data_IF_063110245319
#
_entry.id   IF_063110245319
#
_cell.length_a   1.000
_cell.length_b   1.000
_cell.length_c   1.000
_cell.angle_alpha   90.00
_cell.angle_beta   90.00
_cell.angle_gamma   90.00
#
_symmetry.space_group_name_H-M   'P 1'
#
loop_
_entity.id
_entity.type
_entity.pdbx_description
1 polymer ?
#
# COMPACT_ATOMS: atom_id res chain seq x y z
N UNK A 1 -60.42 72.93 -7.82
CA UNK A 1 -60.77 71.16 -8.00
C UNK A 1 -60.74 70.94 -9.08
N UNK A 2 -59.55 69.69 -9.25
CA UNK A 2 -59.72 68.69 -10.13
C UNK A 2 -58.65 67.35 -8.93
N UNK A 3 -59.72 66.16 -9.51
CA UNK A 3 -59.98 64.84 -8.66
C UNK A 3 -58.85 64.22 -8.76
N UNK A 4 -58.88 63.70 -7.84
CA UNK A 4 -57.06 62.70 -7.38
C UNK A 4 -58.39 61.29 -8.09
N UNK A 5 -57.71 60.66 -9.04
CA UNK A 5 -58.00 59.43 -9.28
C UNK A 5 -56.65 58.29 -9.33
N UNK A 6 -56.74 57.94 -8.68
CA UNK A 6 -56.02 56.70 -8.08
C UNK A 6 -56.14 55.31 -8.88
N UNK A 7 -54.94 55.18 -9.41
CA UNK A 7 -55.04 53.87 -9.57
C UNK A 7 -53.27 53.11 -10.35
N UNK A 8 -53.74 52.67 -8.49
CA UNK A 8 -51.70 52.06 -8.34
C UNK A 8 -52.41 51.12 -8.61
N UNK A 9 -52.14 50.45 -10.43
CA UNK A 9 -52.13 48.85 -10.49
C UNK A 9 -50.84 47.85 -10.16
N UNK A 10 -50.33 48.04 -9.32
CA UNK A 10 -49.43 47.20 -8.05
C UNK A 10 -50.02 45.62 -8.25
N UNK A 11 -49.58 45.21 -9.76
CA UNK A 11 -49.52 43.74 -9.78
C UNK A 11 -48.61 43.24 -8.79
N UNK A 12 -48.66 42.66 -7.56
CA UNK A 12 -48.07 41.97 -6.28
C UNK A 12 -47.11 40.88 -6.89
N UNK A 13 -45.69 41.50 -6.86
CA UNK A 13 -44.63 40.76 -7.03
C UNK A 13 -44.19 39.41 -6.22
N UNK A 14 -44.88 38.46 -5.62
CA UNK A 14 -45.16 37.59 -4.75
C UNK A 14 -46.03 36.71 -4.68
N UNK A 15 -46.41 36.32 -6.58
CA UNK A 15 -47.00 35.06 -6.86
C UNK A 15 -45.79 34.38 -7.62
N UNK A 16 -45.06 34.54 -7.46
CA UNK A 16 -43.28 33.31 -8.30
C UNK A 16 -42.57 32.80 -7.43
N UNK A 17 -42.60 33.05 -6.31
CA UNK A 17 -42.21 32.36 -5.00
C UNK A 17 -42.60 30.88 -4.99
N UNK A 18 -42.66 30.19 -5.80
CA UNK A 18 -43.48 28.45 -5.70
C UNK A 18 -41.61 28.24 -4.52
N UNK A 19 -42.09 27.28 -3.32
CA UNK A 19 -40.76 26.76 -2.64
C UNK A 19 -40.27 25.58 -3.76
N UNK A 20 -39.08 26.37 -3.87
CA UNK A 20 -38.12 25.28 -4.67
C UNK A 20 -38.26 23.66 -3.98
N UNK A 21 -39.38 23.22 -4.01
CA UNK A 21 -39.39 21.72 -3.70
C UNK A 21 -38.30 21.18 -3.97
N UNK A 22 -37.30 20.74 -2.73
CA UNK A 22 -35.95 20.16 -2.79
C UNK A 22 -36.17 18.60 -3.26
N UNK A 23 -36.64 18.65 -4.69
CA UNK A 23 -36.72 17.21 -5.51
C UNK A 23 -35.67 16.55 -5.10
N UNK A 24 -35.37 15.33 -4.61
CA UNK A 24 -34.00 14.66 -3.87
C UNK A 24 -33.24 14.15 -4.74
N UNK A 25 -33.80 14.25 -5.95
CA UNK A 25 -33.10 13.35 -7.44
C UNK A 25 -32.36 14.65 -7.86
N UNK A 26 -32.72 15.49 -7.70
CA UNK A 26 -31.54 16.97 -8.27
C UNK A 26 -30.10 16.78 -7.12
N UNK A 27 -30.21 16.50 -6.11
CA UNK A 27 -29.55 16.76 -5.05
C UNK A 27 -28.29 15.22 -5.52
N UNK A 28 -29.12 14.56 -5.26
CA UNK A 28 -28.69 12.87 -5.67
C UNK A 28 -27.68 12.96 -7.03
N UNK A 29 -28.15 13.54 -7.94
CA UNK A 29 -27.66 13.41 -9.08
C UNK A 29 -25.84 14.64 -9.29
N UNK A 30 -26.10 15.91 -8.45
CA UNK A 30 -25.27 16.43 -7.94
C UNK A 30 -24.20 16.02 -7.35
N UNK A 31 -24.37 15.26 -6.25
CA UNK A 31 -23.70 14.36 -5.86
C UNK A 31 -22.92 13.40 -6.06
N UNK A 32 -23.65 12.78 -7.02
CA UNK A 32 -22.70 11.44 -8.02
C UNK A 32 -22.03 12.26 -8.92
N UNK A 33 -22.10 13.74 -9.28
CA UNK A 33 -21.35 14.23 -10.38
C UNK A 33 -20.04 14.43 -9.29
N UNK A 34 -20.33 15.12 -8.13
CA UNK A 34 -19.22 15.50 -7.87
C UNK A 34 -18.52 14.38 -6.98
N UNK A 35 -18.96 13.65 -6.85
CA UNK A 35 -17.96 12.18 -6.29
C UNK A 35 -17.24 11.33 -7.72
N UNK A 36 -17.67 11.46 -9.02
CA UNK A 36 -17.19 11.20 -10.45
C UNK A 36 -16.15 11.69 -10.38
N UNK A 37 -15.88 13.30 -10.54
CA UNK A 37 -14.86 14.40 -10.92
C UNK A 37 -13.84 13.99 -9.40
N UNK A 38 -14.31 13.95 -8.21
CA UNK A 38 -13.36 13.22 -7.18
C UNK A 38 -12.51 12.35 -7.33
N UNK A 39 -13.59 10.97 -8.15
CA UNK A 39 -12.69 9.77 -8.26
C UNK A 39 -11.47 10.09 -9.12
N UNK A 40 -11.88 10.88 -10.27
CA UNK A 40 -10.97 11.23 -11.38
C UNK A 40 -9.79 11.91 -11.00
N UNK A 41 -10.01 13.15 -10.29
CA UNK A 41 -8.81 13.85 -9.83
C UNK A 41 -8.24 13.20 -8.60
N UNK A 42 -8.40 11.76 -8.08
CA UNK A 42 -7.82 11.12 -7.39
C UNK A 42 -6.90 9.96 -8.31
N UNK A 43 -7.78 9.42 -9.25
CA UNK A 43 -6.79 8.40 -10.39
C UNK A 43 -5.50 9.51 -10.86
N UNK A 44 -6.05 10.77 -11.37
CA UNK A 44 -4.96 11.75 -11.77
C UNK A 44 -3.67 11.84 -11.03
N UNK A 45 -4.18 12.34 -9.70
CA UNK A 45 -2.94 12.40 -8.58
C UNK A 45 -1.88 11.00 -8.14
N UNK A 46 -2.90 9.98 -8.40
CA UNK A 46 -1.82 8.44 -8.22
C UNK A 46 -0.69 8.26 -9.64
N UNK A 47 -1.67 8.80 -11.15
CA UNK A 47 -0.93 9.10 -11.94
C UNK A 47 0.31 9.73 -11.72
N UNK A 48 0.22 11.00 -11.24
CA UNK A 48 1.23 11.78 -10.85
C UNK A 48 2.17 11.44 -9.47
N UNK A 49 1.63 10.43 -9.29
CA UNK A 49 3.20 9.88 -8.00
C UNK A 49 3.82 8.76 -8.69
N UNK A 50 2.95 8.37 -9.30
CA UNK A 50 3.32 6.75 -10.22
C UNK A 50 4.86 7.58 -11.21
N UNK A 51 4.44 8.44 -11.59
CA UNK A 51 5.73 9.66 -13.02
C UNK A 51 6.44 9.38 -12.09
N UNK A 52 6.57 10.49 -10.60
CA UNK A 52 7.19 10.72 -9.69
C UNK A 52 8.39 9.36 -9.36
N UNK A 53 7.45 8.36 -9.42
CA UNK A 53 8.26 7.46 -8.69
C UNK A 53 8.75 6.65 -9.88
N UNK A 54 8.99 6.83 -11.28
CA UNK A 54 10.12 6.51 -11.90
C UNK A 54 11.15 6.62 -12.00
N UNK A 55 11.85 7.84 -11.83
CA UNK A 55 13.24 8.33 -11.20
C UNK A 55 13.87 7.56 -9.90
N UNK A 56 14.52 6.74 -9.86
CA UNK A 56 15.12 6.18 -8.51
C UNK A 56 15.36 6.44 -7.89
N UNK A 57 16.19 7.90 -7.73
CA UNK A 57 15.96 9.13 -6.33
C UNK A 57 14.69 9.27 -6.09
N UNK A 58 14.07 9.64 -6.50
CA UNK A 58 12.47 10.12 -6.10
C UNK A 58 11.97 8.78 -5.27
N UNK A 59 12.11 7.71 -5.40
CA UNK A 59 11.09 6.57 -4.88
C UNK A 59 11.29 6.52 -3.04
N UNK A 60 12.80 6.92 -2.90
CA UNK A 60 12.91 6.65 -0.92
C UNK A 60 12.06 8.30 -0.30
N UNK A 61 12.38 9.19 -1.29
CA UNK A 61 11.88 10.53 -0.94
C UNK A 61 9.87 10.55 -0.97
N UNK A 62 9.31 9.79 -1.91
CA UNK A 62 8.19 9.54 -2.12
C UNK A 62 7.49 8.58 -0.75
N UNK A 63 8.49 7.35 -0.63
CA UNK A 63 8.10 6.45 0.39
C UNK A 63 7.77 6.87 1.71
N UNK A 64 8.94 7.82 2.01
CA UNK A 64 9.42 8.63 3.78
C UNK A 64 8.52 10.04 3.58
N UNK A 65 7.36 10.17 2.66
CA UNK A 65 6.27 11.36 2.45
C UNK A 65 5.59 11.23 3.40
N UNK A 66 5.18 11.98 4.75
CA UNK A 66 4.02 11.57 5.24
C UNK A 66 2.63 11.14 4.67
N UNK A 67 1.98 10.28 5.18
CA UNK A 67 0.29 9.99 4.80
C UNK A 67 0.51 9.56 3.26
N UNK A 68 2.15 9.09 2.55
CA UNK A 68 1.58 8.39 1.61
C UNK A 68 0.99 7.48 1.82
N UNK A 69 1.73 6.68 2.72
CA UNK A 69 1.16 4.79 2.45
C UNK A 69 -0.57 4.84 3.01
N UNK A 70 -0.55 5.77 4.07
CA UNK A 70 -2.36 5.95 4.03
C UNK A 70 -2.99 6.27 2.71
N UNK A 71 -2.16 7.25 1.78
CA UNK A 71 -3.08 7.22 0.72
C UNK A 71 -3.80 6.58 -0.02
N UNK A 72 -2.31 5.91 -0.45
CA UNK A 72 -2.25 4.63 -1.47
C UNK A 72 -2.78 3.47 -1.36
N UNK A 73 -2.61 3.15 0.08
CA UNK A 73 -3.60 1.78 0.43
C UNK A 73 -4.97 2.16 0.75
N UNK A 74 -5.48 3.27 1.07
CA UNK A 74 -7.04 3.46 1.04
C UNK A 74 -7.67 3.72 -0.55
N UNK A 75 -6.69 4.39 -1.49
CA UNK A 75 -6.92 4.44 -2.65
C UNK A 75 -6.77 2.36 -3.55
N UNK A 76 -6.29 1.92 -3.02
CA UNK A 76 -6.00 0.24 -3.43
C UNK A 76 -7.45 -0.07 -3.06
N UNK A 77 -7.72 0.07 -1.88
CA UNK A 77 -8.65 -0.57 -1.30
C UNK A 77 -10.23 -0.13 -1.69
N UNK A 78 -10.41 1.44 -1.95
CA UNK A 78 -11.41 1.80 -1.95
C UNK A 78 -12.00 1.70 -3.79
N UNK A 79 -10.53 1.70 -5.01
CA UNK A 79 -10.56 2.04 -5.92
C UNK A 79 -11.12 0.01 -6.55
N UNK A 80 -11.89 -0.45 -7.36
CA UNK A 80 -12.34 -1.16 -8.15
C UNK A 80 -11.24 -1.38 -9.48
N UNK A 81 -11.20 -0.13 -10.44
CA UNK A 81 -11.16 -0.08 -11.61
C UNK A 81 -9.19 0.82 -11.59
N UNK A 82 -9.44 2.16 -12.41
CA UNK A 82 -7.85 2.08 -12.53
C UNK A 82 -7.34 2.96 -12.02
N UNK A 83 -7.66 3.67 -10.62
CA UNK A 83 -6.98 3.98 -9.41
C UNK A 83 -6.44 2.92 -8.59
N UNK A 84 -6.87 1.34 -8.29
CA UNK A 84 -6.13 0.68 -7.91
C UNK A 84 -4.84 0.30 -8.94
N UNK A 85 -4.83 -0.05 -10.15
CA UNK A 85 -4.28 -0.16 -11.15
C UNK A 85 -3.00 0.63 -10.77
N UNK A 86 -3.22 1.89 -10.72
CA UNK A 86 -1.88 2.64 -10.82
C UNK A 86 -1.63 2.63 -9.25
N UNK A 87 -1.98 2.52 -8.87
CA UNK A 87 -1.68 2.81 -6.78
C UNK A 87 -0.92 1.50 -6.95
N UNK A 88 -1.25 -0.03 -7.15
CA UNK A 88 -0.45 -0.94 -7.60
C UNK A 88 1.02 -1.01 -8.62
N UNK A 89 0.97 -0.31 -8.99
CA UNK A 89 1.63 0.51 -10.20
C UNK A 89 2.86 0.81 -9.65
N UNK A 90 2.56 1.87 -8.61
CA UNK A 90 2.83 3.00 -8.16
C UNK A 90 3.92 2.16 -6.46
N UNK A 91 3.14 0.99 -6.26
CA UNK A 91 4.05 0.22 -5.35
C UNK A 91 5.30 -0.39 -5.75
N UNK A 92 5.20 -1.65 -7.28
CA UNK A 92 5.63 -2.21 -7.62
C UNK A 92 7.07 -1.06 -8.34
N UNK A 93 6.83 0.65 -8.84
CA UNK A 93 8.36 1.25 -9.00
C UNK A 93 8.74 1.34 -7.48
N UNK A 94 8.46 1.37 -6.43
CA UNK A 94 8.89 1.87 -5.04
C UNK A 94 9.76 0.66 -5.12
N UNK A 95 9.40 -0.89 -4.97
CA UNK A 95 10.05 -2.26 -4.53
C UNK A 95 11.32 -2.28 -5.17
N UNK A 96 11.06 -2.01 -6.42
CA UNK A 96 12.26 -1.74 -7.22
C UNK A 96 13.73 -1.60 -6.70
N UNK A 97 12.87 -0.51 -5.90
CA UNK A 97 14.36 0.57 -4.91
C UNK A 97 14.95 -0.69 -4.11
N UNK A 98 15.85 -0.84 -4.13
CA UNK A 98 16.65 -1.87 -2.58
C UNK A 98 16.49 -0.99 -1.27
N UNK A 99 16.67 0.55 -0.90
CA UNK A 99 16.56 1.12 -0.32
C UNK A 99 15.23 0.81 0.02
N UNK A 100 14.27 0.74 -0.54
CA UNK A 100 12.43 0.77 -0.25
C UNK A 100 12.35 -0.30 -0.08
N UNK A 101 12.78 -1.86 -0.47
CA UNK A 101 12.57 -3.35 0.18
C UNK A 101 12.05 -3.17 1.71
N UNK A 102 13.28 -2.82 2.72
CA UNK A 102 12.77 -3.13 4.01
C UNK A 102 11.90 -2.01 4.29
N UNK A 103 11.96 -0.92 4.13
CA UNK A 103 10.54 0.04 4.43
C UNK A 103 9.45 -0.70 4.44
N UNK A 104 9.32 -0.65 3.03
CA UNK A 104 8.01 -1.60 2.59
C UNK A 104 7.44 -2.55 3.10
N UNK A 105 8.11 -3.63 3.44
CA UNK A 105 7.31 -4.42 4.30
C UNK A 105 7.22 -4.41 6.03
N UNK A 106 8.01 -3.52 5.95
CA UNK A 106 7.75 -2.97 7.41
C UNK A 106 6.66 -1.70 7.46
N UNK A 107 5.65 -1.50 6.40
CA UNK A 107 4.72 -0.89 6.06
C UNK A 107 3.16 -1.61 6.88
N UNK A 108 2.73 -1.78 7.77
CA UNK A 108 1.51 -2.42 8.25
C UNK A 108 0.41 -2.00 7.33
N UNK A 109 -0.14 -2.84 7.37
CA UNK A 109 -1.28 -3.32 6.15
C UNK A 109 -0.89 -3.31 4.85
N UNK A 110 0.54 -3.35 4.52
CA UNK A 110 0.67 -3.64 3.01
C UNK A 110 0.84 -5.28 2.90
N UNK A 111 0.89 -6.23 3.53
CA UNK A 111 1.25 -7.67 3.68
C UNK A 111 -0.35 -7.77 3.04
N UNK A 112 -1.17 -7.53 4.18
CA UNK A 112 -2.76 -8.04 3.76
C UNK A 112 -3.19 -7.12 2.83
N UNK A 113 -2.58 -6.19 2.41
CA UNK A 113 -3.54 -5.56 0.98
C UNK A 113 -2.92 -5.95 0.14
N UNK A 114 -1.97 -6.34 -0.17
CA UNK A 114 -1.47 -6.87 -1.28
C UNK A 114 -2.20 -8.40 -1.47
N UNK A 115 -2.17 -9.24 -0.47
CA UNK A 115 -2.67 -10.76 -0.02
C UNK A 115 -3.95 -10.90 -0.74
N UNK A 116 -4.99 -9.64 -0.20
CA UNK A 116 -6.24 -9.42 -0.82
C UNK A 116 -6.35 -9.22 -2.25
N UNK A 117 -5.58 -8.53 -2.83
CA UNK A 117 -5.81 -8.09 -4.10
C UNK A 117 -5.61 -9.67 -4.76
N UNK A 118 -4.63 -10.65 -4.62
CA UNK A 118 -4.34 -11.48 -5.46
C UNK A 118 -5.28 -12.85 -4.76
N UNK A 119 -5.82 -12.66 -3.28
CA UNK A 119 -6.90 -13.51 -3.41
C UNK A 119 -7.83 -13.09 -2.68
N UNK A 120 -9.36 -12.42 -3.03
CA UNK A 120 -9.93 -11.75 -2.18
C UNK A 120 -10.55 -12.39 -1.23
N UNK A 121 -10.21 -14.11 -1.25
CA UNK A 121 -11.32 -14.87 -0.20
C UNK A 121 -10.22 -15.35 0.99
N UNK A 122 -8.98 -14.82 0.76
CA UNK A 122 -7.23 -15.26 1.24
C UNK A 122 -7.64 -14.83 2.80
N UNK A 123 -8.19 -13.47 3.04
CA UNK A 123 -8.20 -12.71 4.65
C UNK A 123 -9.75 -12.90 5.31
N UNK A 124 -10.49 -14.13 4.86
CA UNK A 124 -11.88 -14.38 5.50
C UNK A 124 -11.21 -15.58 6.79
N UNK A 125 -10.34 -16.54 6.07
CA UNK A 125 -9.75 -17.59 7.01
C UNK A 125 -9.27 -17.29 7.84
N UNK A 126 -8.62 -16.04 8.59
CA UNK A 126 -7.61 -15.95 9.45
C UNK A 126 -8.68 -15.34 10.85
N UNK A 127 -10.08 -15.33 11.07
CA UNK A 127 -11.00 -15.34 12.01
C UNK A 127 -11.80 -16.43 12.34
N UNK A 128 -11.75 -17.27 11.36
CA UNK A 128 -12.54 -17.92 12.51
C UNK A 128 -11.82 -19.78 12.94
N UNK A 129 -10.73 -19.80 13.14
CA UNK A 129 -10.23 -20.76 13.94
C UNK A 129 -10.47 -20.37 15.34
N UNK A 130 -10.72 -19.56 15.76
CA UNK A 130 -11.47 -19.38 17.44
C UNK A 130 -12.33 -19.61 17.86
N UNK A 131 -13.52 -20.68 17.75
CA UNK A 131 -14.85 -20.49 18.10
C UNK A 131 -14.96 -22.23 17.92
N UNK A 132 -13.98 -22.84 18.46
CA UNK A 132 -14.03 -24.22 18.75
C UNK A 132 -13.86 -24.54 20.17
N UNK A 133 -14.41 -23.72 21.17
CA UNK A 133 -14.42 -24.46 22.83
C UNK A 133 -16.10 -24.15 23.02
N UNK A 134 -16.87 -25.46 22.87
CA UNK A 134 -18.13 -25.28 23.85
C UNK A 134 -17.87 -27.23 24.08
N UNK A 135 -17.56 -27.37 25.68
CA UNK A 135 -17.65 -27.78 26.83
C UNK A 135 -18.27 -28.73 26.69
N UNK A 136 -18.51 -29.90 26.33
CA UNK A 136 -19.66 -31.22 27.19
C UNK A 136 -19.55 -32.14 27.96
N UNK A 137 -19.04 -32.15 28.80
CA UNK A 137 -18.25 -32.84 30.12
C UNK A 137 -20.07 -33.98 30.44
N UNK A 138 -19.21 -35.32 29.85
CA UNK A 138 -20.13 -36.26 30.44
C UNK A 138 -19.69 -37.42 31.28
N UNK A 139 -20.01 -37.08 32.59
CA UNK A 139 -18.97 -38.57 33.69
C UNK A 139 -19.46 -39.95 33.24
N UNK A 140 -18.45 -40.37 33.63
CA UNK A 140 -18.41 -42.04 33.72
C UNK A 140 -16.93 -42.71 34.36
N UNK A 141 -17.70 -42.86 35.49
CA UNK A 141 -16.67 -43.70 36.90
C UNK A 141 -16.47 -44.81 36.45
N UNK A 142 -15.60 -45.45 36.28
CA UNK A 142 -15.30 -46.89 36.69
C UNK A 142 -13.62 -47.00 37.16
N UNK A 143 -13.90 -47.30 38.44
CA UNK A 143 -12.35 -47.54 39.43
C UNK A 143 -12.20 -49.24 38.85
N UNK A 144 -11.20 -48.96 38.30
CA UNK A 144 -10.37 -50.50 38.96
C UNK A 144 -8.67 -51.09 39.31
N UNK A 145 -8.33 -50.69 40.39
CA UNK A 145 -7.19 -51.20 41.14
C UNK A 145 -6.22 -52.00 40.04
N UNK A 146 -5.20 -52.08 40.47
CA UNK A 146 -4.12 -52.80 39.94
C UNK A 146 -2.86 -52.52 39.30
N UNK A 147 -1.95 -52.31 40.17
CA UNK A 147 -1.01 -52.99 40.79
C UNK A 147 0.77 -53.24 40.14
N UNK A 148 1.76 -52.82 40.59
CA UNK A 148 3.14 -53.42 40.25
C UNK A 148 4.03 -53.07 39.61
N UNK A 149 5.08 -52.32 39.84
CA UNK A 149 6.63 -52.07 40.12
C UNK A 149 7.06 -52.16 38.49
N UNK A 150 7.86 -51.00 37.87
CA UNK A 150 9.26 -51.17 38.19
C UNK A 150 9.74 -50.16 38.29
N UNK A 151 11.26 -50.16 39.27
CA UNK A 151 12.07 -48.75 38.91
C UNK A 151 13.13 -49.47 37.46
N UNK A 152 14.10 -48.28 37.07
CA UNK A 152 15.79 -48.11 36.85
C UNK A 152 15.66 -47.08 36.45
N UNK A 153 16.54 -46.49 37.60
CA UNK A 153 17.83 -45.47 37.34
C UNK A 153 18.55 -45.57 36.05
N UNK A 154 18.97 -44.62 35.58
CA UNK A 154 20.70 -44.85 34.65
C UNK A 154 20.85 -43.07 34.53
N UNK A 155 22.19 -42.55 35.45
CA UNK A 155 22.87 -41.99 35.38
C UNK A 155 23.12 -41.28 34.56
N UNK A 156 23.90 -39.91 34.50
CA UNK A 156 25.09 -39.13 33.94
C UNK A 156 25.02 -39.43 32.46
N UNK A 157 25.62 -38.50 31.72
CA UNK A 157 27.51 -38.16 31.49
C UNK A 157 27.29 -36.68 30.92
N UNK A 158 28.26 -35.91 32.05
CA UNK A 158 28.77 -34.91 31.08
C UNK A 158 29.89 -35.37 30.37
N UNK A 159 30.56 -33.86 29.30
CA UNK A 159 31.34 -33.62 28.65
C UNK A 159 31.09 -32.65 27.66
N UNK A 160 32.21 -31.45 28.76
CA UNK A 160 32.86 -30.18 28.35
C UNK A 160 34.05 -31.22 27.21
N UNK A 161 33.60 -30.26 26.13
CA UNK A 161 34.91 -30.00 24.76
C UNK A 161 35.27 -28.66 24.68
N UNK A 162 36.09 -27.47 25.39
CA UNK A 162 36.87 -26.96 24.66
C UNK A 162 37.80 -27.11 23.49
N UNK A 163 37.20 -26.31 22.46
CA UNK A 163 38.54 -26.34 21.30
C UNK A 163 38.16 -24.89 20.64
N UNK A 164 39.12 -24.09 21.23
CA UNK A 164 40.17 -22.89 20.68
C UNK A 164 40.31 -23.21 18.91
N UNK A 165 39.64 -22.56 18.09
CA UNK A 165 40.54 -22.36 16.67
C UNK A 165 40.65 -20.69 16.11
N UNK A 166 41.76 -20.50 16.02
CA UNK A 166 41.78 -19.31 15.27
C UNK A 166 41.60 -18.87 14.02
N UNK A 167 41.32 -17.74 13.93
CA UNK A 167 41.72 -16.70 12.95
C UNK A 167 41.54 -17.75 11.73
N UNK A 168 40.71 -17.03 10.35
CA UNK A 168 40.84 -17.48 9.19
C UNK A 168 39.18 -16.12 8.59
N UNK A 169 40.41 -14.54 8.35
CA UNK A 169 39.34 -13.86 7.47
C UNK A 169 38.56 -14.77 6.38
N UNK A 170 37.07 -14.46 6.30
CA UNK A 170 36.96 -14.60 5.09
C UNK A 170 37.01 -13.33 3.58
N UNK A 171 37.74 -13.49 3.03
CA UNK A 171 37.79 -12.72 2.26
C UNK A 171 36.74 -12.42 0.86
N UNK A 172 36.72 -11.09 0.97
CA UNK A 172 35.51 -10.53 -0.43
C UNK A 172 35.23 -11.18 -1.19
N UNK A 173 34.07 -11.99 -1.48
CA UNK A 173 33.45 -12.39 -2.15
C UNK A 173 33.77 -11.42 -3.86
N UNK A 174 34.70 -11.85 -4.72
CA UNK A 174 35.04 -11.19 -5.82
C UNK A 174 33.42 -11.03 -6.43
N UNK A 175 33.01 -9.89 -6.84
CA UNK A 175 32.65 -9.08 -8.08
C UNK A 175 31.51 -10.58 -8.80
N UNK A 176 30.69 -10.91 -8.47
CA UNK A 176 29.36 -10.87 -9.29
C UNK A 176 28.72 -9.96 -9.86
N UNK A 177 29.33 -9.57 -11.02
CA UNK A 177 28.71 -8.43 -11.43
C UNK A 177 27.47 -8.77 -12.23
N UNK A 178 26.79 -7.98 -11.78
CA UNK A 178 25.12 -8.23 -12.68
C UNK A 178 25.02 -7.93 -13.85
N UNK A 179 24.87 -8.80 -14.83
CA UNK A 179 24.02 -8.36 -16.36
C UNK A 179 23.82 -7.02 -16.42
N UNK A 180 22.98 -6.24 -15.21
CA UNK A 180 22.25 -4.54 -15.50
C UNK A 180 23.64 -3.59 -14.91
N UNK A 181 24.59 -4.12 -14.63
CA UNK A 181 26.05 -3.40 -14.13
C UNK A 181 26.64 -2.78 -15.44
N UNK A 182 26.93 -4.26 -16.28
CA UNK A 182 27.74 -4.07 -17.53
C UNK A 182 26.67 -3.15 -18.54
N UNK A 183 25.07 -2.95 -18.27
CA UNK A 183 24.81 -1.74 -18.88
C UNK A 183 24.64 -0.17 -18.67
N UNK A 184 24.79 -0.34 -16.95
CA UNK A 184 25.14 0.74 -16.80
C UNK A 184 26.24 1.38 -16.76
N UNK A 185 27.29 0.50 -16.95
CA UNK A 185 29.02 1.02 -17.57
C UNK A 185 28.74 1.64 -18.30
N UNK A 186 28.37 0.88 -19.75
CA UNK A 186 28.63 1.30 -20.93
C UNK A 186 27.29 2.46 -21.15
N UNK A 187 26.42 2.44 -20.63
CA UNK A 187 25.50 3.54 -20.85
C UNK A 187 26.47 5.08 -20.32
N UNK A 188 26.79 4.95 -19.13
CA UNK A 188 28.04 5.97 -18.27
C UNK A 188 28.96 6.42 -19.13
N UNK A 189 29.36 5.57 -19.86
CA UNK A 189 30.72 5.46 -20.90
C UNK A 189 30.01 6.62 -21.80
N UNK A 190 28.79 6.12 -22.28
CA UNK A 190 28.72 6.63 -23.68
C UNK A 190 28.43 8.09 -23.12
N UNK A 191 27.53 8.25 -22.46
CA UNK A 191 27.02 9.71 -22.10
C UNK A 191 28.62 10.87 -22.00
N UNK A 192 29.54 9.99 -21.07
CA UNK A 192 31.14 10.63 -20.92
C UNK A 192 31.63 11.47 -22.21
N UNK A 193 31.78 10.22 -23.10
CA UNK A 193 32.41 10.34 -24.48
C UNK A 193 31.27 11.67 -25.15
N UNK A 194 30.21 11.33 -25.01
CA UNK A 194 29.28 12.61 -25.74
C UNK A 194 28.94 14.02 -25.55
N UNK A 195 29.51 13.63 -23.85
CA UNK A 195 29.77 15.15 -23.68
C UNK A 195 30.96 15.97 -23.90
N UNK A 196 32.18 15.08 -23.78
CA UNK A 196 33.38 15.53 -24.18
C UNK A 196 33.78 16.25 -25.93
N UNK A 197 33.22 15.42 -26.68
CA UNK A 197 33.16 15.50 -27.69
C UNK A 197 32.21 16.56 -28.14
N UNK A 198 31.10 17.36 -27.02
CA UNK A 198 30.62 18.65 -27.58
C UNK A 198 31.11 20.11 -26.99
N UNK A 199 32.09 19.90 -26.22
CA UNK A 199 33.01 20.44 -25.70
C UNK A 199 34.36 20.99 -26.09
N UNK A 200 34.24 20.36 -27.31
CA UNK A 200 35.24 20.86 -28.48
C UNK A 200 35.07 21.98 -29.03
N UNK A 201 35.91 23.47 -28.71
CA UNK A 201 34.88 24.31 -29.54
C UNK A 201 35.61 24.37 -31.45
N UNK A 202 34.63 24.61 -32.24
CA UNK A 202 34.86 24.90 -33.68
C UNK A 202 35.81 25.37 -33.54
N UNK A 203 37.18 25.42 -33.90
CA UNK A 203 37.93 26.23 -34.45
C UNK A 203 38.08 26.86 -35.82
N UNK A 204 37.97 27.76 -35.96
CA UNK A 204 37.59 28.87 -36.96
C UNK A 204 39.34 28.57 -38.40
#
# INVERSE_FOLDING_TARGET
SNAYVDGANEVPYQAFYRPRDKHPALADTQKELVQREMNEARVRAAYALLNLSIPVENRLLILRFPGFARSIFRLVREDNGEGRTVGTACLVYLSKSPANRIPLVKMEGLMELLTRLIDPDATLKNQNDKDDKLDDSSDSCTDTDGSLLSETDNENTDAEEDSDTSIVSPAPPSACMSIDDNRRSKALAAWKKKRANAQKPKSP
#
